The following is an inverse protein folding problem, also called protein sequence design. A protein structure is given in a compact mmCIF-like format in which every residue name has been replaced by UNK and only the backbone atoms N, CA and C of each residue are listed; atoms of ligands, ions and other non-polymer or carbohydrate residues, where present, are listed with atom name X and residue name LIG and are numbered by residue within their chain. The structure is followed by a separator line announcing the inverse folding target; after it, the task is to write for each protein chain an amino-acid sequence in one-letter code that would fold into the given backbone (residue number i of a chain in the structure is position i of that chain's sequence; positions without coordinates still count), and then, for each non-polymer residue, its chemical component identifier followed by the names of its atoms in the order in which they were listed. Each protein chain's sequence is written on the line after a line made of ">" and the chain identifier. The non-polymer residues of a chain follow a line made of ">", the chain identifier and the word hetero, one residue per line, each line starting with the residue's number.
data_IF_044540067952
#
_entry.id   IF_044540067952
#
_cell.length_a   1.000
_cell.length_b   1.000
_cell.length_c   1.000
_cell.angle_alpha   90.00
_cell.angle_beta   90.00
_cell.angle_gamma   90.00
#
_symmetry.space_group_name_H-M   'P 1'
#
loop_
_entity.id
_entity.type
_entity.pdbx_description
1 polymer ?
#
# COMPACT_ATOMS: atom_id res chain seq x y z
N UNK A 1 4.84 -11.63 26.72
CA UNK A 1 4.96 -10.27 26.78
C UNK A 1 3.65 -9.24 26.06
N UNK A 2 2.81 -8.50 26.85
CA UNK A 2 1.78 -7.93 25.91
C UNK A 2 2.53 -6.54 25.25
N UNK A 3 2.36 -6.27 23.95
CA UNK A 3 3.29 -5.09 22.76
C UNK A 3 1.50 -4.46 23.38
N UNK A 4 1.40 -3.94 24.23
CA UNK A 4 0.31 -2.80 24.55
C UNK A 4 1.21 -1.66 24.19
N UNK A 5 0.90 -0.91 23.25
CA UNK A 5 1.15 0.36 22.63
C UNK A 5 -0.15 0.73 23.50
N UNK A 6 0.28 1.50 24.88
CA UNK A 6 -0.74 2.14 25.20
C UNK A 6 -0.59 3.58 24.77
N UNK A 7 -0.98 3.93 23.68
CA UNK A 7 -1.33 5.15 23.63
C UNK A 7 -2.18 5.84 24.78
N UNK A 8 -2.19 7.06 25.48
CA UNK A 8 -3.04 7.51 25.93
C UNK A 8 -4.12 8.23 25.56
N UNK A 9 -5.37 7.47 26.17
CA UNK A 9 -6.65 7.91 26.07
C UNK A 9 -6.70 9.08 26.37
N UNK A 10 -6.71 9.95 25.44
CA UNK A 10 -6.78 11.33 26.26
C UNK A 10 -8.32 12.11 25.50
N UNK A 11 -9.36 11.52 26.67
CA UNK A 11 -10.96 12.03 26.88
C UNK A 11 -11.36 13.51 26.85
N UNK A 12 -11.35 14.08 25.84
CA UNK A 12 -11.84 15.95 25.79
C UNK A 12 -13.35 15.28 25.85
N UNK A 13 -14.21 15.97 26.83
CA UNK A 13 -15.40 16.20 27.25
C UNK A 13 -15.48 17.47 26.26
N UNK A 14 -15.97 17.28 24.81
CA UNK A 14 -17.35 17.91 24.00
C UNK A 14 -18.42 17.37 24.27
N UNK A 15 -19.70 17.94 24.30
CA UNK A 15 -21.06 17.45 24.28
C UNK A 15 -20.89 18.53 22.74
N UNK A 16 -20.56 16.97 21.86
CA UNK A 16 -21.14 17.17 20.87
C UNK A 16 -22.29 16.49 20.66
N UNK A 17 -23.22 16.69 19.41
CA UNK A 17 -24.28 15.73 18.72
C UNK A 17 -23.47 14.79 18.11
N UNK A 18 -23.68 13.43 18.72
CA UNK A 18 -22.84 12.89 18.66
C UNK A 18 -22.62 12.27 17.16
N UNK A 19 -21.93 12.71 16.45
CA UNK A 19 -21.60 12.84 14.80
C UNK A 19 -21.71 12.00 14.21
N UNK A 20 -21.21 10.37 14.81
CA UNK A 20 -21.00 8.85 14.64
C UNK A 20 -21.82 8.10 15.50
N UNK A 21 -22.86 8.22 15.80
CA UNK A 21 -23.88 7.60 16.54
C UNK A 21 -24.24 5.91 16.31
N UNK A 22 -24.36 6.31 14.87
CA UNK A 22 -25.05 5.22 14.34
C UNK A 22 -23.42 4.03 14.20
N UNK A 23 -22.42 4.09 13.45
CA UNK A 23 -21.12 4.16 13.32
C UNK A 23 -20.41 3.22 14.87
N UNK A 24 -20.91 4.28 15.93
CA UNK A 24 -20.40 3.36 17.41
C UNK A 24 -21.51 2.44 17.71
N UNK A 25 -22.80 2.65 17.45
CA UNK A 25 -23.72 1.50 17.81
C UNK A 25 -23.58 0.09 16.83
N UNK A 26 -23.10 0.42 15.68
CA UNK A 26 -22.64 -0.65 14.55
C UNK A 26 -21.13 -1.54 14.81
N UNK A 27 -20.53 -0.23 15.37
CA UNK A 27 -19.22 -1.30 15.80
C UNK A 27 -19.42 -1.79 17.57
N UNK A 28 -20.30 -1.20 18.63
CA UNK A 28 -20.92 -1.98 19.25
C UNK A 28 -21.17 -3.46 19.41
N UNK A 29 -21.98 -3.16 17.92
CA UNK A 29 -22.96 -4.65 17.62
C UNK A 29 -22.25 -5.49 17.51
N UNK A 30 -20.96 -4.90 16.55
CA UNK A 30 -20.25 -5.93 15.44
C UNK A 30 -19.41 -6.64 16.76
N UNK A 31 -18.99 -6.22 17.92
CA UNK A 31 -18.05 -6.95 18.82
C UNK A 31 -18.46 -8.32 19.14
N UNK A 32 -20.03 -8.25 19.50
CA UNK A 32 -20.56 -9.63 19.93
C UNK A 32 -20.28 -10.77 18.77
N UNK A 33 -19.69 -10.17 17.46
CA UNK A 33 -20.47 -11.05 16.42
C UNK A 33 -18.39 -11.50 15.70
N UNK A 34 -17.63 -10.52 15.49
CA UNK A 34 -16.56 -10.17 14.86
C UNK A 34 -15.34 -9.77 15.98
N UNK A 35 -14.26 -10.95 15.30
CA UNK A 35 -13.33 -10.41 16.42
C UNK A 35 -12.68 -9.02 16.17
N UNK A 36 -12.60 -8.36 17.77
CA UNK A 36 -12.13 -7.12 18.02
C UNK A 36 -13.11 -6.29 17.18
N UNK A 37 -14.15 -6.74 16.71
CA UNK A 37 -15.42 -5.78 15.93
C UNK A 37 -15.05 -5.08 14.71
N UNK A 38 -13.34 -5.81 14.02
CA UNK A 38 -13.17 -5.69 12.91
C UNK A 38 -12.71 -6.78 11.84
N UNK A 39 -12.88 -7.02 10.49
CA UNK A 39 -11.94 -7.89 9.93
C UNK A 39 -10.74 -7.42 9.45
N UNK A 40 -9.89 -6.37 9.54
CA UNK A 40 -8.86 -6.29 9.58
C UNK A 40 -8.75 -5.47 10.53
N UNK A 41 -7.06 -5.18 11.47
CA UNK A 41 -6.57 -4.64 12.53
C UNK A 41 -6.30 -3.50 12.18
N UNK A 42 -5.73 -3.02 10.80
CA UNK A 42 -5.80 -1.59 10.83
C UNK A 42 -6.84 -1.00 11.15
N UNK A 43 -7.95 -1.49 10.49
CA UNK A 43 -9.37 -0.41 10.88
C UNK A 43 -9.72 0.21 11.98
N UNK A 44 -9.52 -0.88 13.17
CA UNK A 44 -9.45 -0.77 14.94
C UNK A 44 -8.97 0.66 15.12
N UNK A 45 -8.30 1.17 14.40
CA UNK A 45 -7.05 2.49 14.41
C UNK A 45 -8.11 3.67 14.04
N UNK A 46 -8.91 3.60 13.36
CA UNK A 46 -9.87 4.67 12.90
C UNK A 46 -10.33 5.18 14.39
N UNK A 47 -10.35 6.69 14.16
CA UNK A 47 -10.61 7.52 15.24
C UNK A 47 -11.60 8.38 14.59
N UNK A 48 -12.43 8.95 15.48
CA UNK A 48 -12.91 8.39 16.84
C UNK A 48 -13.51 7.39 17.07
N UNK A 49 -13.93 6.92 16.27
CA UNK A 49 -14.70 5.44 16.24
C UNK A 49 -14.23 4.58 14.62
N UNK A 50 -14.33 3.19 14.67
CA UNK A 50 -14.32 2.74 13.38
C UNK A 50 -15.71 2.95 12.39
N UNK A 51 -15.37 3.33 11.57
CA UNK A 51 -16.49 4.33 10.60
C UNK A 51 -17.34 2.82 9.64
N UNK A 52 -18.89 3.10 9.43
CA UNK A 52 -19.52 2.33 9.20
C UNK A 52 -19.46 2.91 7.57
N UNK A 53 -19.79 2.48 6.24
CA UNK A 53 -20.35 3.25 5.26
C UNK A 53 -21.45 2.52 4.54
N UNK A 54 -22.50 3.89 3.87
CA UNK A 54 -23.35 2.61 3.08
C UNK A 54 -22.91 3.04 1.60
N UNK A 55 -22.15 3.28 0.88
CA UNK A 55 -22.05 4.14 -0.23
C UNK A 55 -20.76 4.49 -0.55
N UNK A 56 -20.36 4.85 -1.76
CA UNK A 56 -19.45 5.29 -2.48
C UNK A 56 -19.60 5.71 -3.75
N UNK A 57 -19.48 7.28 -4.03
CA UNK A 57 -19.42 7.03 -5.50
C UNK A 57 -18.22 8.23 -6.54
N UNK A 58 -17.50 7.60 -7.17
CA UNK A 58 -16.36 8.83 -7.99
C UNK A 58 -15.06 8.70 -6.47
N UNK A 59 -15.28 9.59 -6.25
CA UNK A 59 -14.04 10.67 -5.35
C UNK A 59 -14.61 10.28 -3.82
N UNK A 60 -15.93 10.75 -3.34
CA UNK A 60 -16.57 10.27 -2.20
C UNK A 60 -17.38 9.36 -1.42
N UNK A 61 -16.97 9.30 -0.93
CA UNK A 61 -17.55 7.87 0.09
C UNK A 61 -18.87 8.60 1.46
N UNK A 62 -19.79 7.94 1.93
CA UNK A 62 -20.90 8.44 2.69
C UNK A 62 -21.04 7.20 3.83
N UNK A 63 -20.92 7.71 5.38
CA UNK A 63 -21.08 6.81 6.22
C UNK A 63 -22.41 6.47 6.70
N UNK A 64 -22.81 5.89 7.64
CA UNK A 64 -24.21 5.79 7.75
C UNK A 64 -24.32 6.05 9.00
N UNK A 65 -24.03 7.10 9.04
CA UNK A 65 -24.65 8.57 10.35
C UNK A 65 -24.63 9.95 8.98
N UNK A 66 -25.12 9.49 7.50
CA UNK A 66 -24.97 10.58 6.90
C UNK A 66 -23.61 11.50 6.31
N UNK A 67 -22.80 11.44 6.77
CA UNK A 67 -21.91 12.44 6.64
C UNK A 67 -20.90 12.04 5.61
N UNK A 68 -20.72 12.69 4.25
CA UNK A 68 -19.87 12.63 3.38
C UNK A 68 -18.60 13.12 3.69
N UNK A 69 -17.37 12.56 2.90
CA UNK A 69 -15.92 12.35 2.90
C UNK A 69 -15.38 12.83 1.36
N UNK A 70 -14.72 13.36 0.96
CA UNK A 70 -13.70 13.38 -0.46
C UNK A 70 -12.99 12.48 0.43
N UNK A 71 -12.86 11.23 -0.39
CA UNK A 71 -12.06 10.04 0.27
C UNK A 71 -10.43 10.05 -0.89
N UNK A 72 -9.69 10.36 0.43
CA UNK A 72 -7.77 9.79 -0.28
C UNK A 72 -7.41 8.89 0.21
N UNK A 73 -8.92 7.76 0.92
CA UNK A 73 -8.08 6.77 1.40
C UNK A 73 -8.37 5.72 -0.06
N UNK A 74 -9.28 5.58 -0.87
CA UNK A 74 -9.98 5.29 -1.70
C UNK A 74 -9.94 3.56 -1.40
N UNK A 75 -9.95 2.47 -0.57
CA UNK A 75 -9.97 1.37 -0.07
C UNK A 75 -8.58 0.79 0.00
N UNK A 76 -7.58 2.17 0.76
CA UNK A 76 -6.45 1.68 0.81
C UNK A 76 -5.31 1.27 -0.09
N UNK A 77 -5.90 2.22 -1.39
CA UNK A 77 -5.33 2.75 -2.33
C UNK A 77 -5.92 1.40 -3.75
N UNK A 78 -6.79 0.62 -3.27
CA UNK A 78 -7.25 -0.56 -4.44
C UNK A 78 -8.37 0.15 -5.54
N UNK A 79 -8.43 1.12 -4.57
CA UNK A 79 -9.87 1.87 -5.98
C UNK A 79 -9.14 2.66 -6.58
N UNK A 80 -7.79 2.75 -7.86
CA UNK A 80 -7.58 3.34 -8.31
C UNK A 80 -8.17 4.10 -9.69
N UNK A 81 -9.91 3.66 -10.03
CA UNK A 81 -10.92 4.31 -10.79
C UNK A 81 -12.15 4.95 -9.79
N UNK A 82 -11.96 5.13 -8.54
CA UNK A 82 -13.09 5.41 -7.55
C UNK A 82 -13.90 4.57 -7.16
N UNK A 83 -14.81 4.96 -6.31
CA UNK A 83 -15.88 4.22 -6.07
C UNK A 83 -16.90 4.07 -6.68
N UNK A 84 -17.10 2.81 -7.22
CA UNK A 84 -18.52 2.01 -7.79
C UNK A 84 -18.15 2.63 -8.99
N UNK A 85 -17.46 2.80 -10.11
CA UNK A 85 -17.11 3.59 -11.62
C UNK A 85 -18.12 2.47 -12.49
N UNK A 86 -18.89 3.37 -13.44
CA UNK A 86 -19.10 2.67 -14.42
C UNK A 86 -19.09 1.88 -15.16
N UNK A 87 -19.70 1.14 -15.51
CA UNK A 87 -19.44 -0.49 -16.74
C UNK A 87 -18.57 -1.35 -15.61
N UNK A 88 -17.83 -0.86 -14.25
CA UNK A 88 -17.18 -2.62 -13.71
C UNK A 88 -18.37 -2.83 -13.05
N UNK A 89 -19.33 -2.56 -12.53
CA UNK A 89 -20.37 -3.57 -11.79
C UNK A 89 -21.08 -3.80 -13.13
N UNK A 90 -21.43 -3.35 -14.09
CA UNK A 90 -21.79 -4.36 -15.35
C UNK A 90 -21.09 -5.31 -16.05
N UNK A 91 -20.03 -5.20 -15.77
CA UNK A 91 -18.93 -6.00 -16.20
C UNK A 91 -18.79 -7.31 -14.99
N UNK A 92 -19.14 -6.73 -13.64
CA UNK A 92 -19.48 -8.28 -13.14
C UNK A 92 -20.76 -8.80 -12.53
N UNK A 93 -21.80 -8.02 -13.17
CA UNK A 93 -22.87 -8.48 -12.95
C UNK A 93 -23.29 -9.35 -14.60
N UNK A 94 -22.90 -8.85 -15.41
CA UNK A 94 -22.88 -10.04 -16.92
C UNK A 94 -22.15 -11.19 -16.63
N UNK A 95 -20.57 -11.21 -16.09
CA UNK A 95 -20.26 -12.56 -15.58
C UNK A 95 -20.82 -13.59 -14.74
N UNK A 96 -21.90 -12.48 -13.73
CA UNK A 96 -22.46 -13.52 -12.72
C UNK A 96 -23.57 -14.23 -13.00
N UNK A 97 -23.90 -13.93 -14.55
CA UNK A 97 -25.32 -14.50 -15.16
C UNK A 97 -24.68 -15.89 -15.62
N UNK A 98 -23.23 -15.68 -16.11
CA UNK A 98 -22.57 -17.18 -16.50
C UNK A 98 -22.53 -17.98 -15.80
N UNK A 99 -21.94 -17.34 -14.34
CA UNK A 99 -20.87 -18.09 -13.63
C UNK A 99 -20.16 -17.51 -12.89
N UNK A 100 -20.21 -17.84 -11.84
CA UNK A 100 -19.45 -17.38 -10.53
C UNK A 100 -18.29 -17.91 -10.60
N UNK A 101 -17.95 -19.14 -10.83
CA UNK A 101 -16.72 -19.91 -10.85
C UNK A 101 -17.18 -21.48 -10.86
N UNK A 102 -15.91 -21.99 -12.03
CA UNK A 102 -15.98 -23.32 -12.52
C UNK A 102 -15.21 -24.23 -12.16
N UNK A 103 -13.85 -24.36 -11.45
CA UNK A 103 -13.08 -24.36 -10.82
C UNK A 103 -12.01 -25.31 -11.80
N UNK A 104 -12.43 -24.38 -13.78
CA UNK A 104 -11.80 -24.73 -14.36
C UNK A 104 -11.37 -23.40 -15.48
N UNK A 105 -10.96 -23.33 -16.28
CA UNK A 105 -10.39 -22.24 -16.82
C UNK A 105 -11.56 -21.74 -17.87
N UNK A 106 -11.16 -20.48 -17.96
CA UNK A 106 -11.90 -19.93 -18.77
C UNK A 106 -11.12 -18.75 -19.66
N UNK A 107 -11.60 -18.52 -21.09
CA UNK A 107 -11.09 -17.36 -21.56
C UNK A 107 -10.93 -15.82 -20.91
N UNK A 108 -11.15 -15.27 -19.96
CA UNK A 108 -10.97 -14.67 -19.53
C UNK A 108 -9.81 -14.27 -19.02
N UNK A 109 -9.31 -15.51 -18.13
CA UNK A 109 -8.07 -15.41 -17.84
C UNK A 109 -6.76 -15.27 -18.78
N UNK A 110 -6.91 -15.79 -20.29
CA UNK A 110 -6.40 -15.36 -21.39
C UNK A 110 -6.15 -13.68 -21.54
N UNK A 111 -7.35 -13.54 -21.71
CA UNK A 111 -7.63 -12.05 -21.86
C UNK A 111 -6.58 -11.01 -21.07
N UNK A 112 -7.27 -11.52 -19.64
CA UNK A 112 -6.18 -10.66 -18.47
C UNK A 112 -4.97 -10.18 -18.53
N UNK A 113 -4.33 -12.44 -18.73
CA UNK A 113 -3.16 -12.10 -18.95
C UNK A 113 -2.26 -11.41 -19.80
N UNK A 114 -3.29 -11.49 -21.30
CA UNK A 114 -2.62 -10.69 -22.41
C UNK A 114 -2.09 -9.04 -22.13
N UNK A 115 -3.31 -9.06 -21.49
CA UNK A 115 -3.20 -7.21 -21.04
C UNK A 115 -2.03 -6.90 -20.01
N UNK A 116 -1.76 -7.63 -19.05
CA UNK A 116 -0.81 -7.59 -18.02
C UNK A 116 0.91 -7.47 -19.16
N UNK A 117 0.70 -8.85 -19.64
CA UNK A 117 1.56 -8.57 -20.66
C UNK A 117 2.13 -7.50 -21.98
N UNK A 118 1.11 -6.53 -22.04
CA UNK A 118 0.85 -5.39 -23.05
C UNK A 118 1.29 -4.36 -22.00
N UNK A 119 1.14 -4.42 -20.87
CA UNK A 119 1.19 -2.67 -19.70
C UNK A 119 2.17 -3.37 -18.86
N UNK A 120 2.92 -4.27 -18.18
CA UNK A 120 3.98 -4.69 -17.34
C UNK A 120 5.00 -5.20 -18.28
N UNK A 121 6.26 -3.85 -18.12
CA UNK A 121 7.55 -4.50 -18.21
C UNK A 121 8.28 -5.67 -17.67
N UNK A 122 8.71 -7.08 -18.35
CA UNK A 122 8.76 -7.99 -18.26
C UNK A 122 7.77 -8.93 -17.71
N UNK A 123 6.75 -9.01 -18.02
CA UNK A 123 5.77 -9.80 -18.09
C UNK A 123 5.32 -10.40 -19.23
N UNK A 124 6.11 -12.03 -18.99
CA UNK A 124 6.16 -12.84 -20.21
C UNK A 124 5.07 -14.14 -19.65
N UNK A 125 4.90 -13.80 -18.51
CA UNK A 125 4.25 -15.41 -17.69
C UNK A 125 2.94 -14.43 -16.74
N UNK A 126 1.83 -14.88 -16.65
CA UNK A 126 1.00 -14.48 -15.21
C UNK A 126 0.63 -16.12 -14.37
N UNK A 127 0.09 -15.46 -13.12
CA UNK A 127 -0.45 -16.15 -12.25
C UNK A 127 -1.25 -15.86 -11.46
N UNK A 128 -2.64 -15.88 -11.28
CA UNK A 128 -3.59 -15.30 -10.53
C UNK A 128 -3.77 -16.02 -8.73
N UNK A 129 -3.96 -14.87 -8.18
CA UNK A 129 -4.48 -15.09 -6.82
C UNK A 129 -5.32 -14.06 -6.33
N UNK A 130 -5.79 -14.59 -5.45
CA UNK A 130 -7.22 -13.50 -5.03
C UNK A 130 -6.25 -12.51 -3.80
N UNK A 131 -5.07 -12.79 -3.35
CA UNK A 131 -4.59 -11.31 -2.72
C UNK A 131 -2.73 -11.41 -2.74
N UNK A 132 -2.65 -10.47 -3.12
CA UNK A 132 -1.00 -9.83 -3.01
C UNK A 132 0.08 -10.68 -1.83
N UNK A 133 -0.78 -10.86 -1.07
CA UNK A 133 -0.36 -11.57 0.61
C UNK A 133 -0.04 -13.32 -0.33
N UNK A 134 -0.64 -13.56 -1.02
CA UNK A 134 -0.94 -15.32 -1.44
C UNK A 134 0.55 -14.88 -2.83
N UNK A 135 0.17 -13.95 -3.39
CA UNK A 135 1.28 -13.82 -4.14
C UNK A 135 2.64 -13.79 -4.24
N UNK A 136 2.70 -13.01 -2.58
CA UNK A 136 4.29 -13.04 -2.21
C UNK A 136 4.66 -14.49 -1.79
N UNK A 137 3.99 -14.74 -1.01
CA UNK A 137 4.44 -16.66 -0.49
C UNK A 137 4.61 -17.00 -1.79
N UNK A 138 3.94 -16.72 -2.96
CA UNK A 138 4.18 -17.66 -4.31
C UNK A 138 5.37 -17.48 -4.97
N UNK A 139 5.98 -15.80 -4.78
CA UNK A 139 6.76 -15.28 -5.10
C UNK A 139 7.99 -15.94 -4.12
N UNK A 140 8.19 -15.88 -3.21
CA UNK A 140 9.49 -15.81 -2.05
C UNK A 140 9.23 -17.38 -2.73
N UNK A 141 8.65 -18.66 -2.34
CA UNK A 141 8.80 -20.16 -2.88
C UNK A 141 9.41 -20.61 -3.96
N UNK A 142 9.26 -19.69 -4.98
CA UNK A 142 9.28 -19.45 -6.46
C UNK A 142 10.78 -19.07 -6.42
N UNK A 143 11.18 -18.33 -5.70
CA UNK A 143 12.44 -17.85 -5.84
C UNK A 143 13.62 -18.74 -5.51
N UNK A 144 13.23 -19.05 -3.83
CA UNK A 144 13.81 -20.01 -3.51
C UNK A 144 14.28 -21.49 -4.25
N UNK A 145 13.05 -22.04 -4.96
CA UNK A 145 12.95 -22.99 -5.34
C UNK A 145 13.92 -22.75 -6.78
N UNK A 146 13.80 -21.44 -7.57
CA UNK A 146 14.52 -21.01 -8.65
C UNK A 146 16.40 -21.36 -8.43
N UNK A 147 16.78 -20.62 -7.34
CA UNK A 147 17.68 -20.56 -6.78
C UNK A 147 18.73 -21.67 -5.90
N UNK A 148 17.81 -22.48 -5.36
CA UNK A 148 18.24 -23.12 -4.71
C UNK A 148 18.32 -22.56 -2.92
N UNK A 149 18.56 -21.67 -3.07
CA UNK A 149 18.65 -20.16 -1.64
C UNK A 149 17.52 -20.34 -0.76
N UNK A 150 17.77 -20.49 0.57
CA UNK A 150 16.91 -20.28 1.52
C UNK A 150 16.41 -18.53 1.56
N UNK A 151 17.60 -17.57 1.26
CA UNK A 151 17.34 -16.07 2.12
C UNK A 151 16.29 -15.55 0.79
N UNK A 152 15.47 -14.76 1.62
CA UNK A 152 15.31 -13.31 1.18
C UNK A 152 15.53 -12.26 1.61
N UNK A 153 16.27 -11.11 0.82
CA UNK A 153 16.43 -9.79 1.23
C UNK A 153 15.42 -8.90 1.50
N UNK A 154 15.10 -8.06 2.15
CA UNK A 154 14.19 -6.98 2.03
C UNK A 154 14.28 -5.97 3.11
N UNK A 155 13.78 -4.88 2.92
CA UNK A 155 14.05 -3.26 3.17
C UNK A 155 13.00 -3.08 4.62
N UNK A 156 13.79 -2.59 5.47
CA UNK A 156 13.43 -2.35 7.11
C UNK A 156 12.30 -1.41 6.42
N UNK A 157 10.89 -1.72 7.40
CA UNK A 157 9.96 -0.74 7.29
C UNK A 157 9.03 -1.27 5.85
N UNK A 158 9.41 -1.87 5.04
CA UNK A 158 8.77 -2.30 3.66
C UNK A 158 7.53 -3.55 4.20
N UNK A 159 6.36 -3.74 3.71
CA UNK A 159 5.29 -4.22 3.93
C UNK A 159 4.97 -5.10 2.55
N UNK A 160 5.30 -6.73 2.71
CA UNK A 160 4.72 -7.42 1.52
C UNK A 160 3.78 -8.55 2.56
N UNK A 161 2.56 -8.02 2.66
CA UNK A 161 1.21 -8.36 2.82
C UNK A 161 1.61 -9.18 4.52
N UNK A 162 0.59 -10.02 5.16
CA UNK A 162 0.49 -9.87 6.11
C UNK A 162 0.80 -11.52 6.92
N UNK A 163 1.12 -12.11 6.08
CA UNK A 163 1.43 -13.43 6.11
C UNK A 163 3.20 -13.35 7.40
N UNK A 164 3.50 -14.53 7.65
CA UNK A 164 4.89 -14.42 8.71
C UNK A 164 6.08 -13.98 8.00
N UNK A 165 6.11 -14.40 6.48
CA UNK A 165 6.93 -14.06 5.84
C UNK A 165 7.00 -12.58 5.66
N UNK A 166 5.51 -12.26 5.21
CA UNK A 166 5.55 -10.44 4.59
C UNK A 166 5.71 -9.69 5.52
N UNK A 167 5.70 -9.60 7.14
CA UNK A 167 5.77 -9.12 8.06
C UNK A 167 7.41 -8.77 8.67
N UNK A 168 7.85 -9.66 8.57
CA UNK A 168 9.29 -9.51 8.65
C UNK A 168 10.30 -7.90 9.08
N UNK A 169 10.63 -7.32 9.60
CA UNK A 169 11.21 -6.35 9.44
C UNK A 169 10.42 -5.02 9.23
N UNK A 170 8.78 -4.95 9.40
CA UNK A 170 7.87 -4.70 9.43
C UNK A 170 7.91 -3.07 10.28
N UNK A 171 8.30 -2.50 10.38
CA UNK A 171 7.70 -1.10 11.42
C UNK A 171 8.24 -1.59 12.99
N UNK A 172 9.47 -2.21 13.05
CA UNK A 172 10.01 -2.00 14.27
C UNK A 172 10.23 -1.03 15.35
N UNK A 173 10.08 -0.75 16.30
CA UNK A 173 9.69 0.24 17.36
C UNK A 173 11.06 0.82 17.85
N UNK A 174 12.04 1.71 17.73
CA UNK A 174 12.95 2.06 17.91
C UNK A 174 13.96 2.06 18.91
N UNK A 175 13.48 1.13 20.51
CA UNK A 175 14.24 0.62 21.38
C UNK A 175 14.98 -1.01 20.28
N UNK A 176 14.01 -1.26 19.07
CA UNK A 176 14.51 -2.61 18.48
C UNK A 176 14.81 -2.57 17.30
N UNK A 177 15.68 -1.86 17.11
CA UNK A 177 15.90 -1.25 15.23
C UNK A 177 16.91 -2.36 15.21
N UNK A 178 17.75 -3.32 16.17
CA UNK A 178 19.34 -3.49 15.75
C UNK A 178 20.20 -2.69 15.02
N UNK A 179 21.16 -3.27 15.04
CA UNK A 179 22.12 -2.50 14.84
C UNK A 179 22.45 -2.10 13.19
N UNK A 180 22.62 -0.81 12.96
CA UNK A 180 22.71 -0.27 11.27
C UNK A 180 23.14 -1.06 10.73
N UNK A 181 24.02 -2.01 10.85
CA UNK A 181 24.85 -2.75 9.52
C UNK A 181 24.02 -4.22 9.52
N UNK A 182 22.83 -4.12 10.73
CA UNK A 182 22.01 -5.41 10.89
C UNK A 182 20.74 -5.69 10.80
N UNK A 183 20.33 -4.26 10.73
CA UNK A 183 18.65 -4.19 11.09
C UNK A 183 18.04 -5.51 11.50
N UNK A 184 16.93 -5.27 12.46
CA UNK A 184 16.25 -6.20 13.35
C UNK A 184 15.49 -7.36 12.24
N UNK A 185 15.09 -8.32 12.27
CA UNK A 185 14.26 -9.78 11.67
C UNK A 185 12.80 -9.57 12.96
N UNK A 186 12.94 -8.74 13.36
CA UNK A 186 11.80 -8.58 14.62
C UNK A 186 10.33 -8.68 13.47
N UNK A 187 9.37 -9.78 14.01
CA UNK A 187 8.16 -9.99 13.62
C UNK A 187 7.05 -8.89 14.44
N UNK A 188 5.71 -8.00 14.08
CA UNK A 188 4.94 -7.45 14.99
C UNK A 188 3.83 -7.99 15.48
N UNK A 189 4.18 -9.45 15.02
CA UNK A 189 2.58 -10.62 15.34
C UNK A 189 3.49 -11.16 16.38
N UNK A 190 2.93 -11.62 17.43
CA UNK A 190 2.91 -13.23 18.16
C UNK A 190 2.76 -14.33 17.64
N UNK A 191 2.89 -15.67 17.81
CA UNK A 191 2.64 -16.69 16.70
C UNK A 191 3.92 -16.76 15.60
N UNK A 192 4.41 -16.15 15.30
CA UNK A 192 5.68 -16.71 14.08
C UNK A 192 6.46 -17.60 15.12
N UNK A 193 6.94 -18.27 14.12
CA UNK A 193 7.64 -19.26 14.57
C UNK A 193 9.65 -18.38 14.46
N UNK A 194 10.68 -18.64 14.93
CA UNK A 194 11.95 -18.43 14.90
C UNK A 194 12.44 -18.51 13.65
N UNK A 195 12.54 -19.65 12.99
CA UNK A 195 12.76 -20.24 12.05
C UNK A 195 12.60 -19.37 10.76
N UNK A 196 11.06 -18.73 10.73
CA UNK A 196 10.94 -18.15 9.52
C UNK A 196 11.66 -16.89 9.55
N UNK A 197 12.15 -16.14 10.88
CA UNK A 197 12.62 -14.90 10.81
C UNK A 197 14.61 -15.42 10.53
N UNK A 198 14.60 -16.50 10.54
CA UNK A 198 15.75 -16.97 9.92
C UNK A 198 16.17 -16.99 8.66
N UNK A 199 14.84 -17.36 7.67
CA UNK A 199 15.13 -17.03 6.50
C UNK A 199 15.45 -15.67 5.20
N UNK A 200 15.21 -14.58 6.19
CA UNK A 200 15.30 -13.52 5.85
C UNK A 200 16.81 -12.75 6.68
N UNK A 201 17.05 -11.43 5.54
CA UNK A 201 17.89 -10.63 5.38
C UNK A 201 16.88 -9.03 5.44
N UNK A 202 17.32 -8.09 6.20
CA UNK A 202 16.98 -7.18 6.68
C UNK A 202 17.73 -6.18 6.00
N UNK A 203 17.56 -5.01 5.17
CA UNK A 203 18.58 -4.21 4.44
C UNK A 203 18.27 -2.57 4.86
N UNK A 204 18.87 -1.54 4.67
CA UNK A 204 17.87 -0.24 5.35
C UNK A 204 17.94 0.29 3.59
N UNK A 205 16.43 0.94 3.44
CA UNK A 205 16.29 1.40 2.13
C UNK A 205 16.98 2.68 1.90
N UNK A 206 17.13 3.13 0.59
CA UNK A 206 17.97 4.51 0.34
C UNK A 206 19.45 4.33 0.48
N UNK A 207 19.83 3.23 1.44
CA UNK A 207 21.80 3.00 1.29
C UNK A 207 22.35 1.93 0.26
N UNK A 208 22.40 1.90 -0.58
CA UNK A 208 23.05 1.31 -2.13
C UNK A 208 24.47 0.38 -1.35
N UNK A 209 25.54 1.79 -0.51
CA UNK A 209 26.59 0.68 0.15
C UNK A 209 26.12 -0.34 1.34
N UNK A 210 25.33 0.39 2.39
CA UNK A 210 24.82 -0.56 2.57
C UNK A 210 24.14 -2.25 2.17
N UNK A 211 23.42 -1.70 1.27
CA UNK A 211 22.78 -2.69 0.33
C UNK A 211 24.19 -3.60 0.41
N UNK A 212 25.08 -3.35 -0.71
CA UNK A 212 26.27 -4.08 -0.95
C UNK A 212 26.83 -5.26 -0.01
N UNK A 213 26.86 -4.08 0.94
CA UNK A 213 28.08 -5.19 2.51
C UNK A 213 27.20 -6.27 2.56
N UNK A 214 25.80 -5.88 3.00
CA UNK A 214 24.66 -6.94 3.85
C UNK A 214 24.71 -8.23 2.60
N UNK A 215 24.62 -7.87 0.89
CA UNK A 215 24.46 -9.11 0.15
C UNK A 215 25.66 -9.88 0.63
N UNK A 216 27.42 -8.77 -0.06
CA UNK A 216 28.51 -9.56 0.16
C UNK A 216 28.54 -10.94 1.84
N UNK A 217 28.08 -9.73 2.56
CA UNK A 217 28.43 -11.00 3.84
C UNK A 217 27.38 -12.29 3.90
N UNK A 218 26.27 -12.41 2.54
CA UNK A 218 25.83 -13.49 2.68
C UNK A 218 25.64 -13.88 1.12
N UNK A 219 27.05 -13.93 0.87
CA UNK A 219 26.95 -14.59 -0.56
C UNK A 219 26.93 -15.86 -0.84
N UNK A 220 26.28 -16.47 -2.36
CA UNK A 220 25.40 -17.09 -2.29
C UNK A 220 24.20 -17.99 -1.55
N UNK A 221 23.87 -17.24 -0.72
CA UNK A 221 22.75 -17.57 0.55
C UNK A 221 20.90 -16.87 0.03
N UNK A 222 21.22 -15.64 -0.80
CA UNK A 222 19.91 -15.15 -1.26
C UNK A 222 19.56 -15.63 -2.15
N UNK A 223 17.90 -15.82 -2.19
CA UNK A 223 17.36 -16.26 -3.15
C UNK A 223 17.00 -15.01 -4.07
N UNK A 224 16.20 -13.72 -3.53
CA UNK A 224 15.61 -12.80 -4.03
C UNK A 224 16.09 -11.94 -3.22
N UNK A 225 16.09 -10.43 -3.81
CA UNK A 225 15.58 -9.17 -3.05
C UNK A 225 14.34 -8.55 -3.11
N UNK A 226 13.58 -8.11 -2.67
CA UNK A 226 12.05 -7.83 -2.75
C UNK A 226 12.15 -6.58 -2.40
N UNK A 227 11.35 -5.53 -2.94
CA UNK A 227 10.93 -4.21 -2.62
C UNK A 227 10.03 -3.49 -3.15
N UNK A 228 9.24 -2.32 -2.64
CA UNK A 228 8.20 -1.88 -2.89
C UNK A 228 9.13 -1.00 -3.52
N UNK A 229 8.86 -0.29 -5.22
CA UNK A 229 9.63 0.56 -5.87
C UNK A 229 9.48 2.24 -5.53
N UNK A 230 8.54 2.40 -4.72
CA UNK A 230 8.31 3.63 -3.91
C UNK A 230 7.59 2.76 -2.56
N UNK A 231 8.70 3.27 -1.56
CA UNK A 231 7.93 2.47 -0.38
C UNK A 231 6.63 3.35 0.30
N UNK A 232 5.95 3.57 -0.17
CA UNK A 232 4.52 3.79 0.18
C UNK A 232 3.59 3.42 1.34
N UNK A 233 3.93 2.09 1.94
CA UNK A 233 3.73 1.93 3.41
C UNK A 233 4.36 2.45 4.57
N UNK A 234 5.60 3.12 4.08
CA UNK A 234 6.65 4.16 5.18
C UNK A 234 7.04 5.44 4.20
N UNK A 235 6.26 6.47 4.84
CA UNK A 235 6.84 7.74 3.97
C UNK A 235 6.67 8.34 2.64
N UNK A 236 6.25 7.40 1.49
CA UNK A 236 6.01 7.40 0.55
C UNK A 236 7.68 7.68 -0.27
N UNK A 237 8.39 7.08 0.45
CA UNK A 237 9.63 7.34 -0.28
C UNK A 237 9.89 6.80 -1.62
N UNK A 238 10.67 7.72 -1.89
CA UNK A 238 11.39 7.09 -3.37
C UNK A 238 12.57 6.81 -3.71
N UNK A 239 13.11 5.66 -4.09
CA UNK A 239 14.37 5.83 -4.35
C UNK A 239 14.92 6.77 -4.87
N UNK A 240 16.73 6.68 -3.73
CA UNK A 240 17.35 7.08 -4.11
C UNK A 240 18.18 7.08 -5.65
N UNK A 241 19.05 8.24 -6.63
CA UNK A 241 19.91 8.15 -7.65
C UNK A 241 20.54 7.00 -7.01
N UNK A 242 20.50 5.99 -8.64
CA UNK A 242 21.51 4.40 -8.30
C UNK A 242 21.08 3.31 -7.06
N UNK A 243 20.32 3.56 -6.31
CA UNK A 243 19.74 2.37 -5.37
C UNK A 243 18.71 1.05 -6.49
N UNK A 244 18.03 1.38 -7.52
CA UNK A 244 17.59 0.29 -8.19
C UNK A 244 18.35 -0.29 -9.23
N UNK A 245 19.04 0.66 -9.63
CA UNK A 245 20.51 -0.17 -10.73
C UNK A 245 21.50 -0.97 -9.90
N UNK A 246 21.90 -0.50 -8.34
CA UNK A 246 22.17 -1.56 -7.34
C UNK A 246 21.31 -2.82 -7.47
N UNK A 247 20.22 -2.73 -6.93
CA UNK A 247 19.41 -3.67 -6.83
C UNK A 247 19.64 -5.06 -8.05
N UNK A 248 19.40 -4.09 -9.60
CA UNK A 248 19.63 -5.25 -10.68
C UNK A 248 20.97 -5.76 -10.60
N UNK A 249 22.31 -4.68 -10.48
CA UNK A 249 23.43 -5.27 -10.75
C UNK A 249 23.78 -6.30 -9.74
N UNK A 250 23.36 -6.42 -7.92
CA UNK A 250 23.40 -7.30 -7.54
C UNK A 250 23.27 -8.91 -7.69
N UNK A 251 22.00 -8.39 -8.32
CA UNK A 251 20.58 -9.58 -8.31
C UNK A 251 21.32 -10.30 -9.78
N UNK A 252 21.96 -9.37 -10.80
CA UNK A 252 22.83 -9.93 -11.71
C UNK A 252 23.94 -10.89 -11.61
N UNK A 253 24.66 -9.96 -10.70
CA UNK A 253 26.25 -10.66 -10.16
C UNK A 253 26.15 -12.01 -9.51
N UNK A 254 25.18 -11.83 -8.39
CA UNK A 254 24.95 -13.34 -7.77
C UNK A 254 24.15 -14.54 -8.10
N UNK A 255 23.13 -13.84 -9.04
CA UNK A 255 22.07 -15.12 -9.96
C UNK A 255 20.61 -14.78 -9.34
N UNK A 256 20.79 -13.96 -8.59
CA UNK A 256 19.17 -13.79 -7.31
C UNK A 256 18.14 -12.97 -8.06
N UNK A 257 16.73 -13.49 -8.00
CA UNK A 257 15.80 -12.72 -8.33
C UNK A 257 15.51 -11.33 -8.12
N UNK A 258 15.08 -10.24 -8.60
CA UNK A 258 14.54 -9.15 -8.64
C UNK A 258 13.14 -9.03 -8.47
N UNK A 259 12.71 -8.83 -7.39
CA UNK A 259 11.01 -8.80 -7.05
C UNK A 259 10.55 -7.91 -6.55
N UNK A 260 9.77 -6.76 -6.97
CA UNK A 260 9.35 -5.66 -7.35
C UNK A 260 7.70 -6.04 -6.74
N UNK A 261 7.29 -5.30 -5.67
CA UNK A 261 5.96 -5.52 -4.70
C UNK A 261 5.64 -4.43 -5.16
N UNK A 262 4.57 -4.28 -6.81
CA UNK A 262 3.91 -3.11 -7.31
C UNK A 262 2.19 -3.17 -6.21
N UNK A 263 2.05 -3.78 -5.45
CA UNK A 263 0.60 -4.17 -5.17
C UNK A 263 0.05 -2.91 -4.65
N UNK A 264 1.00 -1.54 -4.38
CA UNK A 264 0.43 -0.09 -4.29
C UNK A 264 0.46 0.39 -5.63
N UNK A 265 1.69 0.23 -5.83
CA UNK A 265 2.14 1.35 -7.67
C UNK A 265 1.98 0.72 -8.61
N UNK A 266 1.48 -0.31 -8.37
CA UNK A 266 1.01 -1.12 -9.98
C UNK A 266 0.29 0.31 -11.09
N UNK A 267 0.03 0.59 -12.04
CA UNK A 267 -0.87 1.30 -12.77
C UNK A 267 -1.17 2.26 -12.11
N UNK A 268 -0.41 3.09 -10.82
CA UNK A 268 -0.73 3.79 -10.10
C UNK A 268 0.10 5.19 -11.14
N UNK A 269 1.26 5.09 -11.15
CA UNK A 269 2.48 6.49 -11.15
C UNK A 269 2.78 6.01 -12.71
N UNK A 270 2.74 4.95 -13.75
CA UNK A 270 2.87 4.93 -15.02
C UNK A 270 1.90 3.81 -15.40
N UNK A 271 0.73 3.69 -16.89
CA UNK A 271 0.31 2.35 -16.98
C UNK A 271 0.97 1.19 -16.72
N UNK A 272 2.47 0.68 -16.88
CA UNK A 272 3.31 -0.39 -16.62
C UNK A 272 3.39 -0.24 -14.91
N UNK A 273 3.31 0.50 -14.30
CA UNK A 273 3.72 0.48 -12.65
C UNK A 273 4.76 1.66 -12.06
N UNK A 274 5.05 1.39 -11.37
CA UNK A 274 6.53 1.87 -11.06
C UNK A 274 7.81 1.71 -11.94
N UNK A 275 7.63 0.44 -12.49
CA UNK A 275 8.92 0.01 -12.84
C UNK A 275 9.26 0.66 -14.41
N UNK A 276 8.17 1.07 -14.36
CA UNK A 276 8.00 1.86 -15.80
C UNK A 276 8.26 3.38 -15.64
N UNK A 277 7.64 4.12 -14.01
CA UNK A 277 8.00 5.09 -13.72
C UNK A 277 9.38 5.83 -13.59
N UNK A 278 10.58 4.39 -13.19
CA UNK A 278 11.27 4.52 -12.41
C UNK A 278 12.58 4.01 -13.98
N UNK A 279 12.17 3.52 -14.52
CA UNK A 279 12.90 3.11 -16.00
C UNK A 279 13.83 1.60 -15.48
N UNK A 280 13.32 0.43 -14.61
CA UNK A 280 13.68 -0.59 -14.59
C UNK A 280 12.92 -1.73 -15.03
N UNK A 281 13.44 -3.08 -15.16
CA UNK A 281 12.66 -4.11 -15.39
C UNK A 281 12.67 -5.72 -14.39
N UNK A 282 11.97 -6.21 -13.35
CA UNK A 282 11.99 -6.96 -12.43
C UNK A 282 12.03 -8.23 -13.14
N UNK A 283 12.72 -9.30 -12.18
CA UNK A 283 12.50 -10.41 -12.54
C UNK A 283 10.94 -11.28 -12.33
N UNK A 284 10.66 -10.15 -11.30
CA UNK A 284 8.78 -10.82 -10.77
C UNK A 284 8.35 -9.69 -10.33
N UNK A 285 7.45 -9.49 -10.75
CA UNK A 285 6.30 -8.55 -9.96
C UNK A 285 5.23 -8.94 -9.54
N UNK A 286 5.03 -8.08 -8.13
CA UNK A 286 3.40 -8.61 -7.46
C UNK A 286 2.90 -7.13 -7.66
N UNK A 287 1.55 -8.09 -8.38
CA UNK A 287 0.51 -6.85 -8.26
C UNK A 287 -0.91 -6.97 -7.58
N UNK A 288 -1.42 -6.10 -7.19
CA UNK A 288 -2.64 -6.51 -6.23
C UNK A 288 -3.46 -4.95 -6.17
N UNK A 289 -4.86 -4.93 -5.15
CA UNK A 289 -5.28 -3.56 -5.76
C UNK A 289 -5.81 -2.98 -6.83
N UNK A 290 -5.00 -2.25 -7.20
CA UNK A 290 -5.88 -1.30 -8.71
C UNK A 290 -5.86 -2.73 -9.45
N UNK A 291 -5.08 -3.77 -9.84
CA UNK A 291 -5.72 -4.61 -10.59
C UNK A 291 -7.13 -4.89 -10.79
N UNK A 292 -7.59 -5.34 -9.61
CA UNK A 292 -9.03 -5.76 -8.74
C UNK A 292 -9.67 -4.79 -9.03
N UNK A 293 -9.42 -3.39 -8.80
CA UNK A 293 -10.68 -1.92 -8.72
C UNK A 293 -11.64 -2.21 -7.57
N UNK A 294 -10.93 -3.12 -6.47
CA UNK A 294 -11.70 -3.21 -4.98
C UNK A 294 -12.35 -4.69 -5.05
N UNK A 295 -11.97 -5.63 -6.10
CA UNK A 295 -12.73 -7.24 -5.48
C UNK A 295 -11.01 -7.77 -5.16
N UNK A 296 -11.18 -8.91 -4.55
CA UNK A 296 -10.24 -9.76 -4.33
C UNK A 296 -9.39 -10.21 -5.38
N UNK A 297 -8.60 -9.81 -5.89
CA UNK A 297 -7.76 -10.09 -6.80
C UNK A 297 -6.20 -10.01 -7.07
N UNK A 298 -5.16 -10.50 -7.54
CA UNK A 298 -4.12 -10.13 -7.43
C UNK A 298 -3.08 -11.23 -8.50
N UNK A 299 -1.81 -11.04 -9.05
CA UNK A 299 -1.21 -11.97 -9.87
C UNK A 299 0.54 -11.53 -9.41
N UNK A 300 0.87 -12.96 -9.79
CA UNK A 300 2.33 -12.81 -9.75
C UNK A 300 2.78 -12.85 -11.43
N UNK A 301 3.19 -11.76 -11.87
CA UNK A 301 3.64 -11.84 -13.89
C UNK A 301 5.10 -11.77 -13.41
N UNK A 302 5.84 -12.66 -14.68
CA UNK A 302 7.61 -12.16 -14.59
C UNK A 302 8.03 -12.84 -15.91
N UNK A 303 9.32 -12.15 -15.77
CA UNK A 303 9.76 -13.85 -16.79
C UNK A 303 9.75 -15.30 -16.66
N UNK A 304 9.62 -15.67 -18.26
CA UNK A 304 9.39 -17.44 -18.42
C UNK A 304 10.46 -18.01 -17.55
N UNK A 305 11.46 -17.41 -17.77
CA UNK A 305 12.92 -17.96 -16.78
C UNK A 305 12.95 -18.12 -15.43
N UNK A 306 12.47 -16.98 -14.55
CA UNK A 306 11.72 -16.79 -13.57
C UNK A 306 10.61 -17.76 -12.86
N UNK A 307 9.84 -18.32 -13.97
CA UNK A 307 8.53 -18.76 -13.66
C UNK A 307 8.57 -20.56 -13.85
N UNK A 308 9.80 -20.98 -14.43
CA UNK A 308 10.69 -22.06 -15.18
C UNK A 308 9.75 -23.33 -13.94
N UNK A 309 10.05 -23.05 -12.62
CA UNK A 309 9.67 -24.08 -11.82
C UNK A 309 8.26 -24.52 -11.29
N UNK A 310 7.36 -23.34 -11.47
CA UNK A 310 5.85 -23.80 -12.01
C UNK A 310 5.62 -24.37 -13.05
N UNK A 311 5.92 -24.13 -14.36
CA UNK A 311 6.30 -24.86 -15.34
C UNK A 311 6.53 -26.19 -15.56
N UNK A 312 7.39 -26.49 -14.64
CA UNK A 312 7.71 -27.94 -14.44
C UNK A 312 6.73 -28.67 -13.83
N UNK A 313 6.08 -27.92 -12.98
CA UNK A 313 5.00 -28.52 -11.92
C UNK A 313 5.96 -28.84 -10.56
N UNK A 314 7.45 -28.38 -10.58
CA UNK A 314 8.47 -28.65 -8.96
C UNK A 314 7.39 -27.63 -7.92
N UNK A 315 7.18 -26.01 -8.68
CA UNK A 315 6.64 -25.33 -7.16
C UNK A 315 4.92 -25.34 -7.84
N UNK A 316 4.68 -25.79 -6.49
CA UNK A 316 3.04 -25.89 -6.44
C UNK A 316 2.33 -24.38 -6.13
N UNK A 317 1.86 -23.96 -7.20
CA UNK A 317 1.20 -22.50 -7.05
C UNK A 317 -0.95 -23.29 -7.20
N UNK A 318 -1.35 -23.04 -6.31
CA UNK A 318 -2.94 -23.49 -6.14
C UNK A 318 -3.54 -22.60 -5.30
N UNK A 319 -5.39 -22.78 -5.71
CA UNK A 319 -6.25 -22.10 -4.95
C UNK A 319 -7.42 -22.13 -5.68
N UNK A 320 -8.03 -23.04 -4.99
CA UNK A 320 -9.74 -23.06 -5.69
C UNK A 320 -10.50 -21.88 -6.26
N UNK A 321 -10.02 -20.58 -5.68
CA UNK A 321 -10.78 -19.10 -6.63
C UNK A 321 -9.30 -18.42 -7.20
N UNK A 322 -8.21 -19.26 -7.59
CA UNK A 322 -7.37 -18.32 -8.81
C UNK A 322 -7.74 -18.52 -9.65
N UNK A 323 -7.97 -17.53 -10.63
CA UNK A 323 -8.92 -16.87 -11.59
C UNK A 323 -10.27 -16.91 -11.33
N UNK A 324 -11.10 -16.42 -10.24
CA UNK A 324 -12.25 -16.39 -10.04
C UNK A 324 -12.88 -15.38 -11.29
N UNK A 325 -13.77 -16.19 -11.78
CA UNK A 325 -14.45 -15.19 -13.82
C UNK A 325 -14.94 -13.41 -13.12
N UNK A 326 -15.57 -13.42 -11.79
CA UNK A 326 -16.02 -12.14 -11.11
C UNK A 326 -14.50 -11.12 -11.36
N UNK A 327 -13.83 -12.03 -10.55
CA UNK A 327 -12.53 -10.97 -10.57
C UNK A 327 -12.06 -10.28 -11.78
N UNK A 328 -11.96 -11.28 -12.65
CA UNK A 328 -11.53 -11.33 -14.21
C UNK A 328 -11.96 -10.68 -14.78
N UNK A 329 -13.52 -10.69 -14.97
CA UNK A 329 -14.70 -9.51 -15.29
C UNK A 329 -13.97 -8.18 -14.85
N UNK A 330 -14.09 -8.23 -13.69
CA UNK A 330 -13.35 -6.89 -12.84
C UNK A 330 -12.38 -6.10 -13.52
N UNK A 331 -11.25 -7.18 -13.21
CA UNK A 331 -9.77 -6.98 -13.93
C UNK A 331 -9.55 -6.57 -15.23
N UNK A 332 -10.34 -7.43 -16.01
CA UNK A 332 -10.54 -6.92 -17.62
C UNK A 332 -10.94 -5.67 -18.04
N UNK A 333 -12.01 -5.27 -17.12
CA UNK A 333 -12.38 -3.78 -16.98
C UNK A 333 -11.41 -2.83 -16.76
N UNK A 334 -10.79 -2.81 -15.85
CA UNK A 334 -9.54 -2.26 -15.10
C UNK A 334 -8.43 -1.99 -15.75
N UNK A 335 -8.17 -2.65 -16.33
CA UNK A 335 -7.03 -2.84 -17.59
C UNK A 335 -7.30 -1.99 -18.82
N UNK A 336 -8.42 -2.63 -19.57
CA UNK A 336 -8.65 -1.50 -20.63
C UNK A 336 -8.94 -0.55 -20.18
N UNK A 337 -9.72 -0.01 -19.59
CA UNK A 337 -9.03 2.05 -19.05
C UNK A 337 -8.14 2.08 -18.18
N UNK A 338 -6.78 1.43 -18.13
CA UNK A 338 -5.44 1.50 -18.39
C UNK A 338 -5.46 1.79 -19.84
N UNK A 339 -5.38 0.98 -20.61
CA UNK A 339 -5.26 0.71 -21.91
C UNK A 339 -5.57 1.90 -22.56
N UNK A 340 -7.28 2.25 -22.28
CA UNK A 340 -7.76 2.78 -23.43
C UNK A 340 -6.84 4.96 -22.72
N UNK A 341 -6.98 5.07 -21.45
CA UNK A 341 -6.25 6.15 -20.90
C UNK A 341 -4.63 6.66 -21.59
N UNK A 342 -3.90 5.47 -22.25
CA UNK A 342 -2.93 5.32 -22.46
C UNK A 342 -1.49 6.21 -21.57
N UNK A 343 -1.26 7.27 -22.35
CA UNK A 343 -0.24 8.31 -21.73
C UNK A 343 -0.77 9.70 -20.89
N UNK A 344 -1.99 9.44 -20.79
CA UNK A 344 -2.98 10.51 -20.02
C UNK A 344 -3.14 9.94 -18.35
N UNK A 345 -2.87 8.49 -18.49
CA UNK A 345 -3.54 7.89 -17.30
C UNK A 345 -2.72 7.99 -16.11
N UNK A 346 -1.49 8.28 -16.15
CA UNK A 346 -1.01 8.74 -15.22
C UNK A 346 -1.19 10.35 -14.30
N UNK A 347 -1.13 11.07 -15.51
CA UNK A 347 -0.89 13.01 -15.56
C UNK A 347 -2.15 13.39 -15.07
N UNK A 348 -3.65 12.97 -14.55
CA UNK A 348 -4.54 13.59 -13.93
C UNK A 348 -4.03 13.24 -12.74
N UNK A 349 -3.59 12.30 -11.78
CA UNK A 349 -3.34 11.53 -10.68
C UNK A 349 -2.45 12.75 -10.16
N UNK A 350 -1.22 12.77 -10.50
CA UNK A 350 -0.06 13.37 -10.80
C UNK A 350 -0.38 14.63 -10.72
N UNK A 351 -0.92 15.21 -11.95
CA UNK A 351 -0.67 16.80 -11.32
C UNK A 351 -2.01 17.02 -10.17
N UNK A 352 -3.10 16.41 -10.10
CA UNK A 352 -3.81 17.01 -8.72
C UNK A 352 -3.42 16.63 -7.19
N UNK A 353 -2.35 15.67 -7.14
CA UNK A 353 -1.42 14.67 -6.24
C UNK A 353 -0.57 16.11 -5.87
N UNK A 354 0.11 16.94 -6.82
CA UNK A 354 1.55 17.92 -6.59
C UNK A 354 0.36 18.74 -5.89
N UNK A 355 -0.57 19.38 -6.44
CA UNK A 355 -1.61 20.86 -6.15
C UNK A 355 -1.68 20.37 -5.28
N UNK A 356 -2.35 19.32 -4.41
CA UNK A 356 -3.03 19.24 -2.87
C UNK A 356 -1.64 19.32 -2.06
N UNK A 357 -0.49 18.12 -2.32
CA UNK A 357 0.52 18.38 -1.60
C UNK A 357 1.02 19.82 -1.11
N UNK A 358 1.05 20.66 -2.61
CA UNK A 358 1.45 21.65 -2.60
C UNK A 358 0.58 22.75 -1.32
N UNK A 359 -0.73 22.59 -1.31
CA UNK A 359 -2.02 23.28 -1.26
C UNK A 359 -1.76 22.91 0.83
N UNK A 360 -1.43 21.75 1.02
CA UNK A 360 -1.60 20.85 2.26
C UNK A 360 0.14 21.70 2.72
N UNK A 361 1.05 21.77 2.52
CA UNK A 361 2.30 22.59 2.83
C UNK A 361 2.01 24.07 2.89
N UNK A 362 1.19 24.76 2.18
CA UNK A 362 1.23 26.26 2.53
C UNK A 362 0.58 26.20 3.62
N UNK A 363 -1.00 25.59 3.56
CA UNK A 363 -1.96 25.48 5.11
C UNK A 363 -0.98 25.19 6.16
N UNK A 364 -0.31 23.79 6.30
CA UNK A 364 0.42 23.83 7.07
C UNK A 364 1.47 25.19 7.82
N UNK A 365 2.07 25.63 6.86
CA UNK A 365 2.66 27.15 7.03
C UNK A 365 2.14 28.31 7.48
N UNK A 366 0.99 28.58 7.06
CA UNK A 366 0.12 29.72 7.16
C UNK A 366 -0.62 29.40 8.86
N UNK A 367 -0.56 28.08 9.04
CA UNK A 367 -1.37 27.49 10.89
C UNK A 367 0.00 27.74 11.59
N UNK A 368 1.28 27.52 11.24
CA UNK A 368 2.47 27.10 12.16
C UNK A 368 2.55 25.39 12.18
N UNK A 369 2.26 24.76 11.38
CA UNK A 369 1.60 23.51 11.85
C UNK A 369 2.93 22.99 10.82
N UNK A 370 4.53 22.11 11.70
CA UNK A 370 5.28 21.13 10.89
C UNK A 370 4.81 20.20 10.37
N UNK A 371 3.97 20.26 9.20
CA UNK A 371 3.71 19.30 8.06
C UNK A 371 4.00 18.97 7.26
N UNK A 372 4.55 18.04 6.36
CA UNK A 372 5.47 18.07 5.27
C UNK A 372 4.95 17.17 4.33
N UNK A 373 4.17 17.07 3.37
CA UNK A 373 4.08 16.29 2.31
C UNK A 373 5.05 15.86 1.56
N UNK A 374 4.95 14.15 1.00
CA UNK A 374 6.39 14.07 0.50
C UNK A 374 5.74 12.71 0.22
N UNK A 375 6.22 12.26 -1.28
CA UNK A 375 5.63 11.18 -2.40
C UNK A 375 5.89 11.69 -3.50
N UNK A 376 5.60 10.64 -4.65
CA UNK A 376 5.43 11.54 -6.28
C UNK A 376 3.94 11.76 -6.68
N UNK A 377 3.30 12.30 -5.95
CA UNK A 377 1.45 12.62 -6.19
C UNK A 377 0.57 11.80 -6.40
N UNK A 378 0.47 10.61 -7.14
CA UNK A 378 -0.95 10.18 -6.88
C UNK A 378 -0.69 8.76 -5.64
N UNK A 379 0.22 9.05 -5.50
CA UNK A 379 0.12 8.47 -3.24
C UNK A 379 1.47 9.57 -2.89
N UNK A 380 1.04 9.66 -2.04
CA UNK A 380 1.89 10.98 -0.75
C UNK A 380 1.70 10.35 0.79
N UNK A 381 2.56 10.59 1.25
CA UNK A 381 2.44 10.98 3.07
C UNK A 381 2.36 12.31 3.26
N UNK A 382 1.38 12.80 4.17
CA UNK A 382 1.57 14.34 4.88
C UNK A 382 2.30 13.57 6.25
N UNK A 383 3.35 13.98 6.26
CA UNK A 383 4.49 13.43 7.59
C UNK A 383 4.12 14.87 8.96
N UNK A 384 3.64 14.90 9.89
CA UNK A 384 3.73 15.78 11.21
C UNK A 384 4.94 15.93 11.56
N UNK A 385 5.76 16.84 11.78
CA UNK A 385 7.18 16.19 11.95
C UNK A 385 7.28 16.77 13.71
N UNK A 386 7.92 16.03 14.81
CA UNK A 386 8.00 16.67 15.79
C UNK A 386 9.09 17.95 15.76
N UNK A 387 8.72 18.56 17.06
CA UNK A 387 9.31 20.33 17.41
C UNK A 387 10.94 20.11 17.09
N UNK A 388 11.45 21.00 16.21
CA UNK A 388 12.92 20.83 15.92
C UNK A 388 13.76 19.82 14.68
N UNK A 389 12.74 19.03 13.99
CA UNK A 389 13.03 17.72 13.30
C UNK A 389 13.55 18.63 11.89
N UNK A 390 14.52 17.89 11.83
CA UNK A 390 15.09 18.44 10.38
C UNK A 390 14.07 18.47 9.19
N UNK A 391 14.20 19.54 8.14
CA UNK A 391 12.92 19.44 7.42
C UNK A 391 13.37 19.03 5.93
N UNK A 392 14.51 18.49 5.40
CA UNK A 392 14.62 17.64 4.49
C UNK A 392 13.90 16.69 4.09
N UNK A 393 13.74 15.86 2.80
CA UNK A 393 13.54 14.60 2.62
C UNK A 393 13.70 13.60 3.83
N UNK A 394 12.74 12.73 3.86
CA UNK A 394 13.36 11.13 4.49
C UNK A 394 13.03 10.41 3.55
N UNK A 395 14.29 9.67 3.82
CA UNK A 395 14.83 8.99 3.00
C UNK A 395 14.62 7.25 3.71
N UNK A 396 14.52 6.89 4.73
CA UNK A 396 14.66 5.78 5.38
C UNK A 396 13.43 5.80 6.33
N UNK A 397 13.58 3.80 7.10
CA UNK A 397 12.48 4.05 8.08
C UNK A 397 12.95 4.67 9.32
N UNK A 398 14.02 4.67 9.43
CA UNK A 398 14.87 4.65 10.98
C UNK A 398 14.53 6.65 10.89
N UNK A 399 15.21 7.22 10.28
CA UNK A 399 14.64 8.81 9.63
C UNK A 399 12.77 9.19 9.72
N UNK A 400 12.50 8.40 9.50
CA UNK A 400 10.64 8.81 9.58
C UNK A 400 10.13 8.56 11.09
N UNK A 401 10.73 7.59 11.65
CA UNK A 401 9.78 7.11 13.31
C UNK A 401 11.01 7.92 13.82
N UNK A 402 11.92 8.66 13.69
CA UNK A 402 12.76 10.02 15.03
C UNK A 402 11.83 11.02 14.52
N UNK A 403 11.39 11.59 12.76
CA UNK A 403 10.97 12.97 12.91
C UNK A 403 9.72 12.88 13.50
N UNK A 404 8.45 11.75 13.13
CA UNK A 404 7.12 11.75 12.79
C UNK A 404 6.45 12.24 14.08
N UNK A 405 5.97 12.75 13.96
CA UNK A 405 4.65 13.26 15.36
C UNK A 405 3.24 12.42 15.18
N UNK A 406 3.31 11.20 15.63
CA UNK A 406 1.91 9.90 15.22
C UNK A 406 1.13 10.82 16.28
N UNK A 407 1.00 11.02 17.04
CA UNK A 407 0.00 11.76 18.27
C UNK A 407 -0.74 13.09 17.42
N UNK A 408 0.58 13.86 17.17
CA UNK A 408 -0.02 15.61 16.64
C UNK A 408 -0.73 15.00 14.89
N UNK A 409 -0.48 13.79 14.27
CA UNK A 409 -0.75 13.82 13.04
C UNK A 409 -2.60 13.14 13.20
N UNK A 410 -2.88 12.27 14.38
CA UNK A 410 -3.73 11.69 14.70
C UNK A 410 -4.63 12.86 15.06
N UNK A 411 -4.18 13.62 15.74
CA UNK A 411 -5.28 14.93 16.10
C UNK A 411 -5.91 16.09 14.95
N UNK A 412 -4.62 15.94 13.78
CA UNK A 412 -5.24 16.97 12.27
C UNK A 412 -5.89 15.83 11.62
N UNK A 413 -5.53 14.80 11.84
CA UNK A 413 -6.68 13.51 10.40
C UNK A 413 -7.99 13.98 10.98
N UNK A 414 -8.08 13.84 12.92
CA UNK A 414 -9.33 13.99 13.44
C UNK A 414 -10.03 15.17 12.91
N UNK A 415 -9.62 16.55 12.97
CA UNK A 415 -10.17 17.70 12.53
C UNK A 415 -10.55 17.29 11.02
N UNK A 416 -9.76 16.88 10.12
CA UNK A 416 -9.81 16.68 8.45
C UNK A 416 -11.14 15.77 8.22
N UNK A 417 -11.10 14.78 9.23
CA UNK A 417 -12.44 13.95 8.87
C UNK A 417 -13.49 14.58 9.31
N UNK A 418 -13.73 15.44 10.64
CA UNK A 418 -14.84 15.89 10.84
C UNK A 418 -15.28 17.52 10.03
N UNK A 419 -14.35 17.91 8.67
CA UNK A 419 -14.86 18.32 7.73
C UNK A 419 -15.15 17.81 6.56
N UNK A 420 -15.02 16.51 6.86
CA UNK A 420 -14.92 15.81 5.85
C UNK A 420 -13.97 15.45 4.67
N UNK A 421 -12.76 15.58 5.32
CA UNK A 421 -12.09 14.64 4.32
C UNK A 421 -11.14 13.64 4.98
N UNK A 422 -11.12 12.77 4.01
CA UNK A 422 -11.03 11.07 4.29
C UNK A 422 -9.32 10.70 4.28
N UNK A 423 -8.54 10.72 4.96
CA UNK A 423 -7.23 10.12 4.99
C UNK A 423 -6.45 8.88 5.85
N UNK A 424 -5.83 8.55 5.34
CA UNK A 424 -5.61 7.09 6.13
C UNK A 424 -4.69 7.22 7.53
N UNK A 425 -5.04 6.81 8.16
CA UNK A 425 -4.65 6.77 9.66
C UNK A 425 -2.73 6.99 9.89
N UNK A 426 -2.10 6.71 9.30
CA UNK A 426 -0.94 6.78 8.99
C UNK A 426 0.19 7.96 8.40
N UNK A 427 -1.00 8.51 7.85
CA UNK A 427 -0.84 9.69 6.76
C UNK A 427 -1.13 10.00 5.68
N UNK A 428 -0.78 8.23 5.09
CA UNK A 428 -0.92 8.14 3.59
C UNK A 428 -2.08 8.91 2.75
N UNK A 429 -1.99 9.25 1.65
CA UNK A 429 -2.78 9.81 0.73
C UNK A 429 -3.00 8.96 -0.67
N UNK A 430 -4.28 9.31 -1.60
CA UNK A 430 -3.89 8.59 -2.57
C UNK A 430 -4.62 9.39 -3.28
N UNK A 431 -4.45 9.70 -4.97
CA UNK A 431 -5.34 10.10 -5.67
C UNK A 431 -5.93 9.03 -6.85
N UNK A 432 -7.41 9.29 -7.22
CA UNK A 432 -7.60 8.31 -7.66
C UNK A 432 -7.96 8.69 -8.93
N UNK A 433 -8.32 8.34 -10.53
CA UNK A 433 -8.86 8.77 -11.49
C UNK A 433 -10.12 8.96 -11.25
N UNK A 434 -10.96 9.21 -10.20
CA UNK A 434 -12.30 9.70 -10.54
C UNK A 434 -11.95 11.35 -9.73
N UNK A 435 -10.83 11.37 -9.15
CA UNK A 435 -10.87 12.77 -8.33
C UNK A 435 -10.93 14.17 -9.58
N UNK A 436 -11.15 14.93 -8.89
CA UNK A 436 -11.24 16.12 -10.22
C UNK A 436 -10.53 17.48 -9.64
N UNK A 437 -10.39 18.66 -10.41
CA UNK A 437 -9.94 19.99 -9.65
C UNK A 437 -10.82 20.22 -8.86
N UNK A 438 -11.97 20.27 -8.84
CA UNK A 438 -13.51 20.93 -7.79
C UNK A 438 -12.83 19.99 -6.44
N UNK A 439 -12.88 18.54 -6.36
CA UNK A 439 -12.32 18.17 -5.18
C UNK A 439 -11.26 18.30 -4.18
N UNK A 440 -9.97 18.48 -5.04
CA UNK A 440 -8.67 19.35 -4.46
C UNK A 440 -8.92 21.20 -4.06
N UNK A 441 -9.93 21.48 -4.28
CA UNK A 441 -9.71 22.39 -4.42
C UNK A 441 -10.89 23.31 -2.71
N UNK A 442 -12.32 22.13 -2.88
CA UNK A 442 -12.78 21.77 -1.49
C UNK A 442 -11.96 20.97 -0.40
N UNK A 443 -11.09 20.18 -0.80
CA UNK A 443 -10.55 19.89 0.19
C UNK A 443 -9.39 20.53 0.91
N UNK A 444 -8.87 21.57 -0.16
CA UNK A 444 -7.96 22.35 0.82
C UNK A 444 -8.68 23.35 1.33
N UNK A 445 -10.06 23.92 0.77
CA UNK A 445 -10.96 24.76 2.07
C UNK A 445 -11.15 24.22 3.10
N UNK A 446 -11.83 22.99 2.88
CA UNK A 446 -12.04 22.22 3.92
C UNK A 446 -10.95 21.67 4.97
N UNK A 447 -10.01 21.68 4.47
CA UNK A 447 -8.29 21.29 5.09
C UNK A 447 -7.75 22.58 5.53
N UNK A 448 -8.42 23.78 4.95
CA UNK A 448 -8.15 25.32 5.92
C UNK A 448 -8.59 25.72 7.44
N UNK A 449 -9.81 24.90 7.63
CA UNK A 449 -10.67 24.89 8.82
C UNK A 449 -10.18 23.97 9.76
N UNK A 450 -9.00 22.50 9.15
CA UNK A 450 -9.19 21.38 9.88
C UNK A 450 -7.65 22.26 10.88
N UNK A 451 -6.92 22.53 9.84
CA UNK A 451 -5.65 22.92 10.30
C UNK A 451 -5.51 24.02 11.22
N UNK A 452 -6.56 25.29 11.03
CA UNK A 452 -7.30 26.48 12.09
C UNK A 452 -8.11 25.88 13.46
N UNK A 453 -8.72 24.24 13.30
CA UNK A 453 -9.12 23.99 14.62
C UNK A 453 -7.90 23.18 15.39
N UNK A 454 -7.48 22.21 14.64
CA UNK A 454 -5.82 21.63 15.11
C UNK A 454 -5.24 22.76 16.30
N UNK A 455 -4.60 24.04 15.30
CA UNK A 455 -3.71 25.16 15.75
C UNK A 455 -4.18 25.54 17.13
N UNK A 456 -5.58 25.86 16.75
CA UNK A 456 -5.98 26.28 18.68
C UNK A 456 -5.98 25.24 19.06
N UNK A 457 -6.44 24.02 18.98
CA UNK A 457 -6.94 22.67 20.23
C UNK A 457 -5.43 22.22 20.47
N UNK A 458 -4.76 22.08 19.83
CA UNK A 458 -3.33 21.73 19.69
C UNK A 458 -2.28 22.34 20.84
N UNK A 459 -2.14 23.54 20.89
CA UNK A 459 -1.94 24.42 21.69
C UNK A 459 -2.29 24.44 23.47
N UNK A 460 -3.26 24.33 23.43
CA UNK A 460 -4.13 24.26 24.59
C UNK A 460 -4.22 22.69 25.48
N UNK A 461 -3.75 22.11 24.33
CA UNK A 461 -3.51 20.65 25.31
C UNK A 461 -1.66 20.42 25.81
#
# INVERSE_FOLDING_TARGET
>A
MRISARYPSFVFPLIMTDRYAKSRELFNRAQNSIAAGVNSGIRKMEQPVPLYFSHGSGSRVWDVDGNEYIDFQIGQGALLYGHAPAGMAEAIGEQAKLGTHWAAQCELEIEVAERLQKLMPGAELVRFNNSATEVVLSAFRLARAHTGRPLILKFEGAYHGWADEGLVGFCPPADKWGDDEAPTRLHPSQGVIPEVLGTFVVARWNDPDHLRRIVDAHHGQIAAIVFEPVMCNTCCMEPTAGLISTIRELCDRDGMLMIADETITGFRFAPGGAQEYLGFTPDLTILGKAIGGGVPFAALVGKKSAMQKIIEGSVVHAGTLNGNPLCLAASKWCLDHVIGLGENHPRIALDLGKQLMSGLRALADKHGIPLRPQGPGPAFHAVMLKPGAAEGPINDYRDYVRRQDAPRWTHLRTCLLEQGVRAIERGLWFISLAHRQQDIDEALIKADAAFAKHAAEWKAA
#
